data_IF_482260962496
#
_entry.id   IF_482260962496
#
_cell.length_a   1.000
_cell.length_b   1.000
_cell.length_c   1.000
_cell.angle_alpha   90.00
_cell.angle_beta   90.00
_cell.angle_gamma   90.00
#
_symmetry.space_group_name_H-M   'P 1'
#
loop_
_entity.id
_entity.type
_entity.pdbx_description
1 polymer ?
#
# COMPACT_ATOMS: atom_id res chain seq x y z
N UNK A 1 -20.49 13.66 -1.98
CA UNK A 1 -19.75 12.76 -1.18
C UNK A 1 -18.34 12.29 -1.40
N UNK A 2 -17.10 12.95 -0.77
CA UNK A 2 -15.77 12.96 -1.84
C UNK A 2 -16.28 11.65 -1.90
N UNK A 3 -15.66 11.22 -2.92
CA UNK A 3 -15.19 9.66 -3.14
C UNK A 3 -13.50 9.83 -3.15
N UNK A 4 -13.45 9.41 -1.97
CA UNK A 4 -12.08 8.91 -1.55
C UNK A 4 -11.79 7.45 -2.40
N UNK A 5 -10.52 7.81 -3.21
CA UNK A 5 -10.03 6.32 -3.91
C UNK A 5 -8.99 6.06 -2.73
N UNK A 6 -9.60 4.56 -2.35
CA UNK A 6 -8.69 3.99 -1.53
C UNK A 6 -7.19 3.79 -1.86
N UNK A 7 -6.31 3.48 -0.95
CA UNK A 7 -4.49 3.76 -1.56
C UNK A 7 -4.08 2.25 -0.48
N UNK A 8 -2.59 2.05 -1.35
CA UNK A 8 -2.04 1.12 -0.47
C UNK A 8 -1.14 2.22 0.08
N UNK A 9 -0.88 2.05 1.42
CA UNK A 9 0.34 2.79 2.35
C UNK A 9 1.61 1.70 1.77
N UNK A 10 2.75 2.41 1.59
CA UNK A 10 3.59 1.56 1.49
C UNK A 10 4.95 2.04 2.43
N UNK A 11 5.51 1.04 3.71
CA UNK A 11 6.35 1.82 4.82
C UNK A 11 7.11 0.79 5.21
N UNK A 12 8.43 1.16 5.95
CA UNK A 12 9.22 0.22 6.85
C UNK A 12 9.03 -1.41 6.06
N UNK A 13 8.92 -1.39 4.59
CA UNK A 13 8.61 -2.79 4.38
C UNK A 13 7.77 -3.62 4.50
N UNK A 14 6.28 -2.71 5.03
CA UNK A 14 4.89 -2.90 4.82
C UNK A 14 4.13 -2.15 4.19
N UNK A 15 3.01 -2.69 4.34
CA UNK A 15 1.64 -2.39 3.81
C UNK A 15 0.57 -1.87 4.29
N UNK A 16 -0.29 -0.80 4.32
CA UNK A 16 -1.58 -0.65 4.90
C UNK A 16 -2.97 -0.44 4.05
N UNK A 17 -3.90 -0.58 4.25
CA UNK A 17 -4.89 0.15 2.95
C UNK A 17 -5.43 1.27 3.75
N UNK A 18 -5.53 2.16 3.01
CA UNK A 18 -6.10 2.98 3.48
C UNK A 18 -8.21 3.53 2.44
N UNK A 19 -8.93 3.28 3.38
CA UNK A 19 -10.35 3.22 2.90
C UNK A 19 -10.69 5.39 3.18
N UNK A 20 -10.49 5.35 3.95
CA UNK A 20 -10.46 7.00 4.05
C UNK A 20 -9.49 7.80 4.45
N UNK A 21 -9.88 8.81 4.52
CA UNK A 21 -8.87 10.00 4.90
C UNK A 21 -8.59 9.96 6.22
N UNK A 22 -9.53 9.64 7.21
CA UNK A 22 -9.37 9.47 8.59
C UNK A 22 -7.93 8.42 8.85
N UNK A 23 -7.69 7.01 8.31
CA UNK A 23 -6.87 5.79 8.31
C UNK A 23 -5.34 6.34 7.88
N UNK A 24 -5.09 7.53 6.90
CA UNK A 24 -4.11 7.73 6.29
C UNK A 24 -3.53 9.10 7.94
N UNK A 25 -4.96 9.99 8.66
CA UNK A 25 -4.03 10.74 9.70
C UNK A 25 -3.70 10.49 10.34
N UNK A 26 -4.53 9.00 11.08
CA UNK A 26 -4.00 7.96 11.97
C UNK A 26 -3.00 7.43 12.31
N UNK A 27 -2.62 6.51 10.93
CA UNK A 27 -1.69 5.96 10.82
C UNK A 27 -0.20 6.64 11.07
N UNK A 28 -0.16 8.29 10.45
CA UNK A 28 0.73 9.54 10.23
C UNK A 28 0.92 9.65 11.80
N UNK A 29 0.21 9.57 12.44
CA UNK A 29 0.18 10.25 13.84
C UNK A 29 1.36 9.73 14.63
N UNK A 30 1.51 8.10 14.40
CA UNK A 30 1.86 7.41 15.00
C UNK A 30 3.68 7.30 14.23
N UNK A 31 3.46 8.09 13.27
CA UNK A 31 5.02 7.80 12.88
C UNK A 31 6.18 9.07 13.04
N UNK A 32 7.10 8.73 12.87
CA UNK A 32 8.27 10.04 13.11
C UNK A 32 8.32 10.61 11.73
N UNK A 33 8.65 11.89 11.44
CA UNK A 33 9.09 12.47 9.98
C UNK A 33 9.63 11.93 9.33
N UNK A 34 10.66 10.93 9.69
CA UNK A 34 11.93 10.09 9.02
C UNK A 34 10.54 8.99 8.04
N UNK A 35 9.59 8.42 8.87
CA UNK A 35 8.97 7.13 8.61
C UNK A 35 8.86 7.69 7.41
N UNK A 36 7.45 8.88 7.95
CA UNK A 36 6.80 10.15 6.54
C UNK A 36 7.42 10.32 5.55
N UNK A 37 8.50 10.69 5.19
CA UNK A 37 9.43 11.04 4.43
C UNK A 37 9.34 9.28 3.65
N UNK A 38 9.63 8.46 3.87
CA UNK A 38 9.45 7.23 3.63
C UNK A 38 8.64 6.96 2.64
N UNK A 39 7.45 7.38 3.06
CA UNK A 39 5.82 6.80 2.96
C UNK A 39 5.27 6.88 1.63
N UNK A 40 5.58 5.59 0.57
CA UNK A 40 5.37 5.57 -0.45
C UNK A 40 3.25 5.14 -0.78
N UNK A 41 2.53 6.34 -1.33
CA UNK A 41 1.05 6.44 -1.76
C UNK A 41 0.85 5.23 -2.87
N UNK A 42 0.41 3.74 -2.93
CA UNK A 42 0.02 4.02 -4.65
C UNK A 42 -1.27 3.48 -4.51
N UNK A 43 -1.78 4.33 -5.56
CA UNK A 43 -3.31 4.48 -5.98
C UNK A 43 -4.14 3.51 -6.96
N UNK A 44 -5.20 3.67 -7.23
CA UNK A 44 -5.90 2.29 -7.96
C UNK A 44 -5.46 2.76 -9.52
N UNK A 45 -4.97 3.86 -9.92
CA UNK A 45 -4.56 4.30 -11.22
C UNK A 45 -3.15 3.62 -11.01
N UNK A 46 -2.36 2.98 -10.43
CA UNK A 46 -1.21 2.50 -10.46
C UNK A 46 0.17 3.59 -10.53
N UNK A 47 -0.01 4.56 -9.81
CA UNK A 47 0.41 5.83 -9.53
C UNK A 47 1.08 5.68 -8.18
N UNK A 48 2.48 5.55 -7.73
CA UNK A 48 3.47 6.00 -7.00
C UNK A 48 4.22 7.46 -6.58
N UNK A 49 3.33 7.83 -4.95
CA UNK A 49 3.64 9.67 -4.75
C UNK A 49 3.99 9.14 -3.59
N UNK A 50 4.55 10.13 -3.33
CA UNK A 50 5.11 10.98 -1.76
C UNK A 50 3.54 11.31 -0.87
N UNK A 51 3.72 10.90 0.30
CA UNK A 51 2.69 12.52 1.23
C UNK A 51 2.31 13.21 0.80
N UNK A 52 3.95 13.78 -0.35
CA UNK A 52 3.32 15.07 -0.96
C UNK A 52 3.05 15.31 -1.88
N UNK A 53 2.14 14.12 -2.43
CA UNK A 53 1.83 14.25 -3.82
C UNK A 53 2.60 14.70 -5.29
N UNK A 54 4.06 14.25 -4.87
CA UNK A 54 5.48 13.81 -5.84
C UNK A 54 5.51 12.68 -6.16
N UNK A 55 5.63 12.83 -7.26
CA UNK A 55 5.80 11.27 -8.24
C UNK A 55 6.98 10.74 -7.32
N UNK A 56 7.04 9.31 -6.78
CA UNK A 56 7.91 8.37 -6.49
C UNK A 56 8.57 7.19 -7.42
N UNK A 57 8.89 6.51 -7.11
CA UNK A 57 10.13 5.48 -7.90
C UNK A 57 8.76 4.04 -7.77
N UNK A 58 8.28 3.77 -8.83
CA UNK A 58 7.78 2.23 -8.85
C UNK A 58 7.99 1.17 -8.46
N UNK A 59 7.85 0.38 -7.73
CA UNK A 59 8.13 -0.64 -6.69
C UNK A 59 8.03 -1.94 -8.20
N UNK A 60 8.95 -3.01 -7.99
CA UNK A 60 9.47 -3.67 -8.92
C UNK A 60 7.88 -4.71 -8.49
N UNK A 61 7.56 -5.31 -9.13
CA UNK A 61 6.34 -6.63 -9.08
C UNK A 61 6.69 -7.69 -7.84
N UNK A 62 7.94 -8.17 -7.89
CA UNK A 62 8.40 -9.03 -7.28
C UNK A 62 8.39 -8.56 -5.69
N UNK A 63 8.85 -6.86 -5.21
CA UNK A 63 8.64 -6.39 -4.00
C UNK A 63 7.24 -6.35 -3.47
N UNK A 64 6.74 -5.59 -4.54
CA UNK A 64 5.18 -5.16 -4.37
C UNK A 64 4.46 -6.87 -4.09
N UNK A 65 4.83 -7.91 -4.68
CA UNK A 65 4.44 -9.16 -4.56
C UNK A 65 4.67 -9.53 -2.72
N UNK A 66 6.07 -9.21 -2.54
CA UNK A 66 6.53 -9.85 -1.26
C UNK A 66 5.80 -8.65 -0.12
N UNK A 67 5.64 -7.81 -0.46
CA UNK A 67 5.11 -7.07 0.52
C UNK A 67 3.37 -7.36 0.87
N UNK A 68 2.42 -7.03 -0.14
CA UNK A 68 1.17 -7.98 -0.11
C UNK A 68 1.20 -9.14 0.73
N UNK A 69 2.17 -10.49 -0.15
CA UNK A 69 2.09 -11.95 1.24
C UNK A 69 2.56 -11.04 2.54
N UNK A 70 3.38 -10.22 2.51
CA UNK A 70 3.15 -10.27 4.63
C UNK A 70 1.85 -9.80 5.07
N UNK A 71 1.50 -8.64 4.44
CA UNK A 71 0.22 -8.32 4.44
C UNK A 71 -1.03 -9.27 4.69
N UNK A 72 -1.70 -10.25 3.49
CA UNK A 72 -2.01 -11.30 3.85
C UNK A 72 -1.89 -12.38 4.54
N UNK A 73 -0.45 -12.45 4.49
CA UNK A 73 0.12 -13.38 6.29
C UNK A 73 -0.56 -13.30 7.58
N UNK A 74 -0.69 -11.95 7.44
CA UNK A 74 -0.90 -11.30 9.08
C UNK A 74 -2.19 -11.37 9.38
N UNK A 75 -2.36 -10.89 8.52
CA UNK A 75 -4.41 -11.16 8.15
C UNK A 75 -4.78 -12.97 8.31
N UNK A 76 -4.11 -13.36 8.44
CA UNK A 76 -4.18 -15.38 8.64
C UNK A 76 -4.69 -15.74 6.91
N UNK A 77 -4.18 -15.21 6.22
CA UNK A 77 -4.50 -15.68 4.54
C UNK A 77 -2.97 -17.17 4.58
N UNK A 78 -3.19 -18.29 4.21
CA UNK A 78 -2.26 -19.14 4.43
C UNK A 78 -2.34 -19.69 2.57
N UNK A 79 -1.27 -20.01 2.00
CA UNK A 79 -1.26 -20.39 0.59
C UNK A 79 -0.63 -19.37 -0.46
N UNK A 80 0.35 -18.16 0.19
CA UNK A 80 0.32 -17.37 -0.59
C UNK A 80 1.77 -17.90 -1.65
N UNK A 81 2.22 -18.72 -1.35
CA UNK A 81 3.93 -19.06 -2.12
C UNK A 81 3.92 -18.95 -3.52
N UNK A 82 2.58 -18.75 -4.49
CA UNK A 82 2.30 -18.76 -6.33
C UNK A 82 1.97 -17.09 -6.06
N UNK A 83 2.59 -16.45 -5.62
CA UNK A 83 2.73 -15.05 -5.75
C UNK A 83 3.89 -14.61 -5.97
N UNK A 84 4.59 -14.46 -7.08
CA UNK A 84 5.87 -14.42 -7.24
C UNK A 84 5.86 -13.02 -7.36
N UNK A 85 4.90 -12.20 -8.75
CA UNK A 85 4.86 -11.61 -8.92
C UNK A 85 3.72 -10.45 -8.91
N UNK A 86 3.24 -9.33 -8.89
CA UNK A 86 2.20 -8.69 -8.71
C UNK A 86 1.86 -7.27 -9.73
N UNK A 87 1.08 -6.89 -9.88
CA UNK A 87 1.33 -5.45 -10.84
C UNK A 87 -0.18 -4.98 -9.32
N UNK A 88 0.33 -3.53 -9.83
CA UNK A 88 -0.58 -2.71 -8.37
C UNK A 88 -2.39 -3.24 -8.43
N UNK A 89 -2.60 -3.39 -9.65
CA UNK A 89 -4.05 -3.91 -10.27
C UNK A 89 -4.33 -4.84 -9.05
N UNK A 90 -3.51 -6.02 -9.81
CA UNK A 90 -3.74 -7.25 -8.85
C UNK A 90 -3.59 -7.35 -7.25
N UNK A 91 -2.29 -6.39 -6.91
CA UNK A 91 -2.64 -6.02 -5.16
C UNK A 91 -3.87 -5.58 -4.88
N UNK A 92 -4.62 -4.61 -5.43
CA UNK A 92 -6.15 -3.77 -4.99
C UNK A 92 -6.73 -4.91 -5.15
N UNK A 93 -6.89 -5.86 -5.96
CA UNK A 93 -7.80 -6.58 -6.04
C UNK A 93 -7.85 -7.71 -5.03
N UNK A 94 -6.52 -8.44 -4.56
CA UNK A 94 -6.52 -9.52 -3.60
C UNK A 94 -6.12 -9.19 -2.10
N UNK A 95 -6.35 -7.06 -2.11
CA UNK A 95 -6.30 -6.68 -0.83
C UNK A 95 -7.98 -6.33 -0.69
N UNK A 96 -8.86 -6.89 -1.46
CA UNK A 96 -10.34 -6.88 -1.26
C UNK A 96 -10.73 -4.95 -1.16
N UNK A 97 -10.22 -4.78 -2.09
CA UNK A 97 -10.34 -2.59 -1.80
C UNK A 97 -11.50 -2.66 -2.94
N UNK A 98 -12.73 -3.08 -2.90
CA UNK A 98 -14.11 -2.70 -4.04
C UNK A 98 -13.48 -1.18 -4.49
#
# INVERSE_FOLDING_TARGET
>A
MSQFDPLILIYNHEIDIIEEPSDLENLLYGMSESQQNEVILLDKKARYKTLKNTPSQALSSSDLATLVKHYLAKEGQCCLAKIDHLTPAQAFDLLAID
#
